data_IF_415785487136
#
_entry.id   IF_415785487136
#
_cell.length_a   1.000
_cell.length_b   1.000
_cell.length_c   1.000
_cell.angle_alpha   90.00
_cell.angle_beta   90.00
_cell.angle_gamma   90.00
#
_symmetry.space_group_name_H-M   'P 1'
#
loop_
_entity.id
_entity.type
_entity.pdbx_description
1 polymer ?
#
# COMPACT_ATOMS: atom_id res chain seq x y z
N UNK A 1 30.72 5.47 -1.27
CA UNK A 1 29.05 4.86 -1.21
C UNK A 1 28.35 4.30 0.23
N UNK A 2 28.49 5.35 0.41
CA UNK A 2 27.73 4.54 2.19
C UNK A 2 26.52 3.64 2.45
N UNK A 3 26.56 2.47 2.55
CA UNK A 3 26.02 1.20 2.55
C UNK A 3 25.42 1.20 4.07
N UNK A 4 24.25 2.46 3.90
CA UNK A 4 23.67 2.42 5.48
C UNK A 4 22.87 0.98 5.20
N UNK A 5 23.06 -0.14 6.25
CA UNK A 5 22.95 -1.22 6.22
C UNK A 5 21.34 -1.04 7.46
N UNK A 6 20.52 -1.35 6.81
CA UNK A 6 19.10 -1.11 7.76
C UNK A 6 19.64 -2.34 9.03
N UNK A 7 18.71 -2.01 10.22
CA UNK A 7 18.68 -2.71 11.25
C UNK A 7 17.33 -3.74 11.33
N UNK A 8 17.75 -4.94 11.83
CA UNK A 8 16.47 -5.79 11.96
C UNK A 8 16.67 -6.49 13.63
N UNK A 9 15.48 -6.04 14.91
CA UNK A 9 15.66 -6.58 16.25
C UNK A 9 14.01 -7.15 16.10
N UNK A 10 14.62 -8.17 16.85
CA UNK A 10 13.15 -9.27 16.79
C UNK A 10 13.59 -9.58 18.21
N UNK A 11 12.28 -9.48 18.89
CA UNK A 11 12.41 -10.58 20.68
C UNK A 11 10.72 -10.32 20.50
N UNK A 12 10.48 -11.80 21.30
CA UNK A 12 9.58 -12.73 21.27
C UNK A 12 9.76 -13.60 22.35
N UNK A 13 8.16 -14.35 22.56
CA UNK A 13 7.99 -15.47 22.93
C UNK A 13 6.87 -16.30 22.17
N UNK A 14 7.21 -17.70 22.54
CA UNK A 14 6.56 -18.78 21.90
C UNK A 14 6.16 -20.00 22.55
N UNK A 15 4.92 -20.29 23.13
CA UNK A 15 4.41 -21.09 24.01
C UNK A 15 3.21 -22.12 22.20
N UNK A 16 4.07 -23.48 22.76
CA UNK A 16 3.47 -24.06 21.73
C UNK A 16 2.44 -24.64 22.18
N UNK A 17 2.11 -24.98 23.23
CA UNK A 17 0.86 -25.45 24.10
C UNK A 17 -0.16 -24.74 24.72
N UNK A 18 -0.83 -24.24 25.19
CA UNK A 18 -1.53 -23.78 23.97
C UNK A 18 -0.54 -22.74 22.60
N UNK A 19 -0.99 -22.96 21.63
CA UNK A 19 0.05 -21.75 20.77
C UNK A 19 -0.85 -20.83 21.72
N UNK A 20 0.47 -20.10 21.80
CA UNK A 20 0.21 -17.78 21.93
C UNK A 20 1.91 -17.51 21.74
N UNK A 21 2.02 -16.94 20.86
CA UNK A 21 2.85 -16.23 20.45
C UNK A 21 2.98 -15.04 20.34
N UNK A 22 3.90 -13.63 21.01
CA UNK A 22 3.94 -12.16 21.33
C UNK A 22 5.40 -12.11 20.45
N UNK A 23 5.57 -11.43 18.98
CA UNK A 23 6.32 -11.09 18.18
C UNK A 23 7.02 -9.46 18.47
N UNK A 24 7.91 -8.84 19.27
CA UNK A 24 8.63 -7.24 19.23
C UNK A 24 9.32 -7.27 17.82
N UNK A 25 9.05 -6.40 16.82
CA UNK A 25 9.27 -6.63 15.66
C UNK A 25 9.83 -5.13 15.35
N UNK A 26 11.25 -4.70 15.53
CA UNK A 26 11.92 -2.97 15.12
C UNK A 26 12.96 -3.31 13.99
N UNK A 27 12.63 -2.33 12.94
CA UNK A 27 13.01 -2.52 11.81
C UNK A 27 13.32 -0.66 11.62
N UNK A 28 14.88 -0.70 11.30
CA UNK A 28 15.22 0.93 10.42
C UNK A 28 16.00 0.44 9.41
N UNK A 29 15.76 1.58 8.58
CA UNK A 29 16.37 1.92 7.39
C UNK A 29 16.17 0.53 6.42
N UNK A 30 15.52 -0.34 6.38
CA UNK A 30 15.51 -1.33 5.72
C UNK A 30 15.57 -0.68 4.18
N UNK A 31 16.40 -0.99 3.35
CA UNK A 31 16.43 -0.80 1.76
C UNK A 31 15.01 -1.30 1.02
N UNK A 32 14.74 -0.61 0.31
CA UNK A 32 13.64 -1.27 -0.46
C UNK A 32 13.84 -1.93 -1.92
N UNK A 33 15.69 -1.20 -2.24
CA UNK A 33 15.67 -1.61 -3.60
C UNK A 33 15.39 -2.87 -3.90
N UNK A 34 15.29 -4.27 -3.30
CA UNK A 34 15.23 -5.58 -3.58
C UNK A 34 13.93 -5.59 -4.27
N UNK A 35 12.52 -5.15 -3.58
CA UNK A 35 11.42 -5.40 -4.40
C UNK A 35 11.23 -4.27 -5.57
N UNK A 36 12.68 -3.84 -6.25
CA UNK A 36 12.39 -3.21 -7.51
C UNK A 36 11.99 -3.92 -8.64
N UNK A 37 12.62 -5.84 -8.57
CA UNK A 37 12.40 -6.44 -9.81
C UNK A 37 10.56 -7.04 -9.80
N UNK A 38 10.21 -7.11 -8.94
CA UNK A 38 8.60 -7.32 -8.71
C UNK A 38 7.52 -6.10 -8.71
N UNK A 39 7.86 -4.79 -8.28
CA UNK A 39 7.08 -3.65 -9.00
C UNK A 39 7.02 -3.49 -10.06
N UNK A 40 8.50 -3.21 -10.89
CA UNK A 40 8.75 -3.68 -12.68
C UNK A 40 7.98 -4.18 -13.63
N UNK A 41 7.49 -5.52 -12.80
CA UNK A 41 6.96 -6.83 -13.74
C UNK A 41 5.21 -6.23 -13.74
N UNK A 42 4.85 -5.59 -12.71
CA UNK A 42 3.40 -4.86 -12.96
C UNK A 42 3.24 -3.70 -13.55
N UNK A 43 4.37 -2.65 -13.09
CA UNK A 43 4.49 -1.23 -13.54
C UNK A 43 5.70 -0.62 -14.37
N UNK A 44 5.21 0.64 -15.11
CA UNK A 44 6.48 0.92 -15.62
C UNK A 44 7.02 2.14 -14.90
N UNK A 45 7.19 1.63 -13.78
CA UNK A 45 8.37 2.60 -12.91
C UNK A 45 9.10 1.57 -12.69
N UNK A 46 10.41 2.70 -11.92
CA UNK A 46 12.10 2.56 -11.04
C UNK A 46 11.69 2.90 -10.00
N UNK A 47 11.74 2.12 -8.97
CA UNK A 47 12.16 2.77 -8.09
C UNK A 47 13.34 2.58 -7.53
N UNK A 48 13.80 4.03 -7.38
CA UNK A 48 15.28 4.58 -7.01
C UNK A 48 16.02 4.86 -5.48
N UNK A 49 14.99 4.80 -4.82
CA UNK A 49 14.99 4.64 -3.08
C UNK A 49 13.81 4.53 -2.58
N UNK A 50 14.26 4.12 -1.00
CA UNK A 50 13.22 3.64 -0.47
C UNK A 50 14.09 3.10 0.85
N UNK A 51 13.00 3.47 1.64
CA UNK A 51 13.62 2.86 3.21
C UNK A 51 12.10 2.73 3.76
N UNK A 52 12.63 1.48 4.67
CA UNK A 52 11.42 1.09 5.76
C UNK A 52 11.50 1.05 7.16
N UNK A 53 11.00 1.52 7.83
CA UNK A 53 10.98 1.29 9.31
C UNK A 53 9.71 0.89 10.04
N UNK A 54 9.58 -0.02 11.11
CA UNK A 54 8.60 -0.75 11.47
C UNK A 54 9.18 -0.50 13.20
N UNK A 55 8.02 -0.68 13.74
CA UNK A 55 8.38 -0.87 15.38
C UNK A 55 6.69 -1.12 15.66
N UNK A 56 6.49 -2.36 16.14
CA UNK A 56 5.19 -2.97 16.39
C UNK A 56 5.50 -4.52 16.96
N UNK A 57 4.56 -5.02 17.52
CA UNK A 57 4.53 -5.89 17.86
C UNK A 57 3.12 -7.06 17.30
N UNK A 58 3.64 -7.84 16.67
CA UNK A 58 2.43 -9.35 16.27
C UNK A 58 1.84 -9.99 17.34
N UNK A 59 0.74 -10.66 17.48
CA UNK A 59 0.52 -11.69 18.15
C UNK A 59 -0.28 -12.42 17.41
N UNK A 60 -0.43 -13.87 17.65
CA UNK A 60 -1.29 -14.85 17.25
C UNK A 60 -1.10 -16.10 18.40
N UNK A 61 -2.64 -16.19 18.93
CA UNK A 61 -3.04 -16.74 19.97
C UNK A 61 -4.35 -18.39 19.22
N UNK A 62 -4.35 -19.47 19.26
CA UNK A 62 -5.06 -20.35 19.01
C UNK A 62 -5.56 -21.05 20.14
N UNK A 63 -7.17 -20.46 20.10
CA UNK A 63 -7.98 -21.24 20.71
C UNK A 63 -9.04 -22.00 20.79
N UNK A 64 -10.03 -22.37 21.71
CA UNK A 64 -11.16 -23.31 20.93
C UNK A 64 -12.28 -22.40 19.94
N UNK A 65 -11.82 -21.26 19.97
CA UNK A 65 -12.70 -20.54 18.90
C UNK A 65 -12.17 -20.24 17.62
N UNK A 66 -10.71 -20.39 17.77
CA UNK A 66 -10.20 -20.28 16.58
C UNK A 66 -8.50 -19.83 16.76
N UNK A 67 -8.00 -19.12 15.44
CA UNK A 67 -6.60 -18.29 15.66
C UNK A 67 -7.43 -16.99 15.72
N UNK A 68 -6.86 -16.18 16.91
CA UNK A 68 -7.00 -14.58 17.18
C UNK A 68 -5.12 -14.06 16.86
N UNK A 69 -5.10 -13.59 15.63
CA UNK A 69 -4.09 -12.90 15.23
C UNK A 69 -4.27 -11.71 15.18
N UNK A 70 -3.10 -10.45 15.88
CA UNK A 70 -3.30 -8.93 15.57
C UNK A 70 -1.88 -8.48 15.52
N UNK A 71 -1.86 -6.88 15.17
CA UNK A 71 -0.32 -6.36 15.07
C UNK A 71 -0.50 -5.26 15.79
N UNK A 72 0.15 -4.46 16.14
CA UNK A 72 0.13 -2.79 16.88
C UNK A 72 1.53 -2.34 16.67
N UNK A 73 1.47 -1.37 16.14
CA UNK A 73 2.66 -0.71 16.04
C UNK A 73 2.43 0.56 14.89
N UNK A 74 3.61 0.96 14.34
CA UNK A 74 3.68 2.29 13.67
C UNK A 74 5.15 1.87 12.12
N UNK A 75 4.60 2.24 11.12
CA UNK A 75 5.50 1.33 9.91
C UNK A 75 5.68 3.12 9.17
N UNK A 76 6.50 3.26 8.93
CA UNK A 76 7.68 4.65 7.83
C UNK A 76 7.83 4.33 6.77
N UNK A 77 7.63 4.70 5.31
CA UNK A 77 8.20 4.42 4.31
C UNK A 77 8.99 5.54 4.10
N UNK A 78 10.60 5.65 4.18
CA UNK A 78 11.10 6.82 3.94
C UNK A 78 11.74 7.27 3.08
N UNK A 79 12.31 8.23 2.39
CA UNK A 79 13.03 8.66 1.20
C UNK A 79 12.33 7.90 0.00
N UNK A 80 11.63 7.65 -0.19
CA UNK A 80 10.83 6.83 -1.42
C UNK A 80 11.04 7.96 -2.61
N UNK A 81 11.55 7.25 -3.99
CA UNK A 81 11.20 7.77 -4.87
C UNK A 81 11.05 7.09 -6.32
N UNK A 82 10.18 6.79 -7.28
CA UNK A 82 9.85 6.43 -7.96
C UNK A 82 9.51 7.14 -9.47
N UNK A 83 10.64 6.81 -10.62
CA UNK A 83 10.64 7.43 -11.67
C UNK A 83 9.75 7.04 -13.31
N UNK A 84 9.23 7.15 -13.45
CA UNK A 84 8.51 6.94 -14.93
C UNK A 84 9.18 6.29 -15.67
N UNK A 85 9.22 5.15 -16.17
CA UNK A 85 10.31 4.55 -17.26
C UNK A 85 9.67 4.67 -18.62
N UNK A 86 8.35 5.07 -19.29
CA UNK A 86 8.04 5.70 -20.01
C UNK A 86 8.19 7.52 -20.63
N UNK A 87 8.34 8.15 -19.67
CA UNK A 87 7.99 9.75 -19.37
C UNK A 87 10.23 9.85 -19.27
N UNK A 88 10.77 8.75 -18.40
CA UNK A 88 12.36 8.92 -18.30
C UNK A 88 12.19 10.70 -16.58
N UNK A 89 11.14 10.73 -16.38
CA UNK A 89 11.11 11.68 -15.05
C UNK A 89 10.57 11.12 -13.70
N UNK A 90 11.05 11.88 -12.70
CA UNK A 90 10.37 11.56 -11.34
C UNK A 90 8.84 11.57 -11.55
N UNK A 91 8.52 10.37 -11.45
CA UNK A 91 6.84 10.45 -10.93
C UNK A 91 6.31 10.65 -9.99
N UNK A 92 6.80 9.88 -8.81
CA UNK A 92 6.39 10.13 -7.31
C UNK A 92 7.32 10.30 -6.48
N UNK A 93 7.51 11.21 -5.23
CA UNK A 93 8.46 11.25 -3.80
C UNK A 93 8.26 11.75 -3.02
N UNK A 94 8.32 11.01 -1.65
CA UNK A 94 8.30 12.14 -0.16
C UNK A 94 9.56 11.66 0.43
N UNK A 95 9.57 12.61 1.63
CA UNK A 95 10.53 12.66 2.49
C UNK A 95 10.16 11.58 3.56
N UNK A 96 9.29 11.05 3.88
CA UNK A 96 8.38 10.35 4.63
C UNK A 96 6.71 10.42 4.70
N UNK A 97 6.38 8.97 4.60
CA UNK A 97 5.09 8.63 4.94
C UNK A 97 4.86 7.52 6.49
N UNK A 98 3.82 8.00 7.25
CA UNK A 98 3.98 7.35 8.44
C UNK A 98 2.51 6.81 8.85
N UNK A 99 2.22 5.84 9.43
CA UNK A 99 1.62 5.21 9.68
C UNK A 99 1.40 5.42 11.03
N UNK A 100 0.91 5.38 12.09
CA UNK A 100 1.14 5.89 13.39
C UNK A 100 -0.16 4.88 14.48
N UNK A 101 0.09 4.28 15.37
CA UNK A 101 -1.07 3.68 16.08
C UNK A 101 -1.61 2.99 15.40
N UNK A 102 -1.04 1.95 14.62
CA UNK A 102 -1.61 1.02 13.89
C UNK A 102 -2.36 -0.21 15.01
N UNK A 103 -3.34 -1.18 14.79
CA UNK A 103 -4.07 -1.64 15.44
C UNK A 103 -5.09 -2.26 14.06
N UNK A 104 -4.30 -3.43 14.13
CA UNK A 104 -4.82 -4.60 13.32
C UNK A 104 -5.01 -5.60 13.96
N UNK A 105 -6.34 -6.63 13.95
CA UNK A 105 -6.94 -7.11 14.54
C UNK A 105 -7.36 -8.58 13.26
N UNK A 106 -7.47 -9.97 13.14
CA UNK A 106 -7.48 -11.30 12.68
C UNK A 106 -9.14 -11.21 12.44
N UNK A 107 -9.59 -11.69 13.95
CA UNK A 107 -10.54 -11.78 14.18
C UNK A 107 -11.06 -10.92 15.66
N UNK A 108 -12.61 -10.31 15.46
CA UNK A 108 -12.99 -9.96 14.01
C UNK A 108 -12.25 -9.67 13.15
N UNK A 109 -12.42 -9.27 11.82
CA UNK A 109 -11.49 -8.70 11.02
C UNK A 109 -11.17 -7.00 11.30
N UNK A 110 -10.26 -6.27 11.34
CA UNK A 110 -10.74 -5.07 12.15
C UNK A 110 -9.11 -3.97 12.08
N UNK A 111 -9.03 -3.19 11.26
CA UNK A 111 -7.92 -2.04 10.99
C UNK A 111 -8.18 -0.60 11.78
N UNK A 112 -7.39 -0.42 12.80
CA UNK A 112 -7.55 1.13 13.38
C UNK A 112 -6.23 1.82 12.85
N UNK A 113 -6.13 2.80 12.43
CA UNK A 113 -4.55 3.80 12.08
C UNK A 113 -4.94 5.32 12.85
N UNK A 114 -4.51 5.26 13.86
CA UNK A 114 -4.66 6.69 14.10
C UNK A 114 -4.11 7.76 13.68
N UNK A 115 -2.79 7.83 13.12
CA UNK A 115 -2.33 9.25 12.49
C UNK A 115 -1.59 8.15 11.09
N UNK A 116 -2.38 9.52 9.68
CA UNK A 116 -1.19 9.41 8.61
C UNK A 116 -0.54 10.86 8.81
N UNK A 117 0.72 10.46 8.41
CA UNK A 117 1.65 11.55 7.86
C UNK A 117 2.16 11.90 7.08
N UNK A 118 2.38 12.99 5.82
CA UNK A 118 3.17 12.44 4.67
C UNK A 118 3.79 14.07 4.59
N UNK A 119 5.12 13.49 4.38
CA UNK A 119 6.03 15.43 4.21
C UNK A 119 6.82 15.31 3.01
N UNK A 120 6.99 16.22 2.62
CA UNK A 120 7.96 16.46 1.12
C UNK A 120 7.25 15.60 0.23
N UNK A 121 5.93 15.81 -0.09
CA UNK A 121 4.95 15.19 -1.07
C UNK A 121 5.53 15.67 -2.25
N UNK A 122 6.39 14.82 -3.61
CA UNK A 122 5.76 15.56 -5.01
C UNK A 122 5.25 14.26 -5.78
N UNK A 123 4.54 14.89 -6.45
CA UNK A 123 3.85 13.85 -7.91
C UNK A 123 3.82 14.23 -9.13
N UNK A 124 4.27 13.94 -10.01
CA UNK A 124 4.57 14.46 -11.65
C UNK A 124 3.12 13.72 -12.43
N UNK A 125 2.03 14.77 -12.54
CA UNK A 125 1.09 14.23 -13.71
C UNK A 125 1.25 14.88 -14.50
N UNK A 126 0.75 14.15 -15.82
CA UNK A 126 1.17 14.53 -17.19
C UNK A 126 -0.30 14.34 -17.99
N UNK A 127 -0.92 15.14 -18.53
CA UNK A 127 -1.87 14.76 -19.34
C UNK A 127 -1.89 14.87 -20.78
N UNK A 128 -2.30 13.82 -21.42
CA UNK A 128 -1.42 13.92 -23.14
C UNK A 128 -2.50 14.77 -23.97
N UNK A 129 -2.20 15.03 -24.95
CA UNK A 129 -3.21 15.41 -26.30
C UNK A 129 -4.29 14.89 -26.14
N UNK A 130 -4.37 13.69 -26.40
CA UNK A 130 -5.94 12.56 -26.43
C UNK A 130 -6.51 12.72 -24.80
N UNK A 131 -6.40 13.35 -23.49
CA UNK A 131 -6.96 13.59 -22.50
C UNK A 131 -6.52 12.26 -21.48
N UNK A 132 -5.74 11.57 -21.62
CA UNK A 132 -4.70 10.81 -21.02
C UNK A 132 -3.78 10.85 -19.97
N UNK A 133 -4.14 10.80 -18.60
CA UNK A 133 -2.93 10.98 -17.95
C UNK A 133 -2.08 9.89 -17.87
N UNK A 134 -0.44 10.25 -17.63
CA UNK A 134 0.76 9.39 -17.72
C UNK A 134 0.50 8.47 -16.35
N UNK A 135 -0.57 8.48 -15.51
CA UNK A 135 -0.53 7.59 -14.57
C UNK A 135 -1.44 5.80 -15.14
N UNK A 136 -2.07 6.44 -16.14
CA UNK A 136 -2.67 5.01 -17.03
C UNK A 136 -1.68 4.23 -17.99
N UNK A 137 -0.77 5.19 -18.09
CA UNK A 137 0.99 4.38 -18.44
C UNK A 137 1.45 3.72 -17.51
N UNK A 138 1.50 3.86 -16.28
CA UNK A 138 2.46 2.98 -15.20
C UNK A 138 2.18 2.10 -14.89
N UNK A 139 0.54 1.61 -15.15
CA UNK A 139 -0.01 -0.06 -14.71
C UNK A 139 0.69 -0.53 -16.07
N UNK A 140 1.26 -1.43 -16.04
CA UNK A 140 1.90 -2.72 -17.23
C UNK A 140 -0.12 -3.29 -17.75
N UNK A 141 0.06 -3.17 -18.85
CA UNK A 141 -1.53 -3.82 -19.14
C UNK A 141 -0.75 -5.63 -19.30
N UNK A 142 -2.16 -6.28 -18.74
CA UNK A 142 -1.76 -7.86 -18.89
C UNK A 142 -1.31 -8.32 -20.15
N UNK A 143 -0.77 -9.08 -20.60
CA UNK A 143 -0.63 -9.62 -22.21
C UNK A 143 -1.87 -10.21 -22.37
N UNK A 144 -2.89 -9.51 -22.94
CA UNK A 144 -4.11 -10.60 -23.45
C UNK A 144 -5.54 -9.49 -22.97
N UNK A 145 -5.38 -8.97 -22.08
CA UNK A 145 -6.86 -7.89 -21.55
C UNK A 145 -7.20 -6.77 -23.01
N UNK A 146 -7.97 -6.43 -24.07
CA UNK A 146 -8.34 -5.31 -24.23
C UNK A 146 -9.15 -4.69 -23.21
N UNK A 147 -8.78 -3.07 -23.33
CA UNK A 147 -9.73 -2.73 -22.45
C UNK A 147 -10.73 -2.78 -22.37
N UNK A 148 -12.00 -2.74 -20.88
CA UNK A 148 -13.08 -2.24 -21.09
C UNK A 148 -13.63 -0.98 -21.86
N UNK A 149 -14.09 -0.93 -22.96
CA UNK A 149 -14.98 0.17 -23.37
C UNK A 149 -15.89 0.70 -22.52
N UNK A 150 -15.47 2.12 -22.27
CA UNK A 150 -15.93 2.65 -21.44
C UNK A 150 -16.82 3.47 -21.99
N UNK A 151 -18.56 2.70 -21.85
CA UNK A 151 -19.62 2.72 -22.50
C UNK A 151 -20.51 3.06 -21.67
N UNK A 152 -20.70 4.07 -20.66
CA UNK A 152 -21.48 4.34 -20.07
C UNK A 152 -22.68 4.55 -20.40
N UNK A 153 -23.71 4.76 -20.90
CA UNK A 153 -24.39 5.20 -21.82
C UNK A 153 -25.39 6.05 -20.38
N UNK A 154 -25.55 7.57 -20.35
CA UNK A 154 -26.46 8.39 -19.68
C UNK A 154 -27.31 7.30 -19.17
N UNK A 155 -27.79 6.78 -17.79
CA UNK A 155 -29.37 6.68 -17.78
C UNK A 155 -30.42 7.66 -17.86
N UNK A 156 -31.07 7.60 -19.00
CA UNK A 156 -32.52 8.02 -19.06
C UNK A 156 -33.27 8.18 -18.05
N UNK A 157 -34.17 9.08 -17.47
CA UNK A 157 -34.41 9.31 -16.44
C UNK A 157 -36.27 8.63 -16.65
N UNK A 158 -36.43 7.61 -15.45
CA UNK A 158 -37.89 7.15 -15.79
C UNK A 158 -38.78 7.94 -16.19
N UNK A 159 -39.89 7.36 -16.92
CA UNK A 159 -41.44 8.19 -17.04
C UNK A 159 -42.01 8.69 -15.78
N UNK A 160 -42.44 9.96 -15.73
CA UNK A 160 -43.67 10.02 -14.26
C UNK A 160 -44.77 8.92 -14.53
N UNK A 161 -45.21 8.22 -13.88
CA UNK A 161 -46.41 8.15 -13.42
C UNK A 161 -47.48 8.84 -13.18
N UNK A 162 -48.43 8.77 -14.36
CA UNK A 162 -49.29 9.90 -14.08
C UNK A 162 -50.41 8.59 -13.46
N UNK A 163 -50.84 9.17 -11.42
CA UNK A 163 -51.68 9.08 -10.63
C UNK A 163 -53.06 9.40 -11.34
N UNK A 164 -54.15 9.04 -11.93
CA UNK A 164 -55.27 9.45 -11.92
C UNK A 164 -55.97 9.09 -10.97
N UNK A 165 -56.51 10.38 -10.60
CA UNK A 165 -57.36 10.49 -9.29
C UNK A 165 -59.03 9.78 -9.85
N UNK A 166 -59.40 9.18 -9.35
CA UNK A 166 -61.14 8.87 -9.04
C UNK A 166 -61.16 8.46 -7.39
#
# INVERSE_FOLDING_TARGET
TINKKGSLNVDGSLQVFPLDVAVKVETKAIPLMPIEPYLSQFLNVSLTRGQLANKGEATARLDTTGLKAGYKGNFTLGDFVVVDKVNSADFLKWKSLYFGGIDFKLEPMAVNISEIALSDFYSRLILNKEGKLNVADIVKKPNGSEAPKEGAKPLEPAPESKVAAK
#
